data_IF_657036912597
#
_entry.id   IF_657036912597
#
_cell.length_a   1.000
_cell.length_b   1.000
_cell.length_c   1.000
_cell.angle_alpha   90.00
_cell.angle_beta   90.00
_cell.angle_gamma   90.00
#
_symmetry.space_group_name_H-M   'P 1'
#
loop_
_entity.id
_entity.type
_entity.pdbx_description
1 polymer ?
#
# COMPACT_ATOMS: atom_id res chain seq x y z
N UNK A 1 -34.85 -11.70 18.15
CA UNK A 1 -33.33 -10.63 17.25
C UNK A 1 -32.97 -11.87 16.25
N UNK A 2 -33.32 -11.17 14.59
CA UNK A 2 -32.91 -12.02 13.61
C UNK A 2 -31.42 -11.88 13.26
N UNK A 3 -31.12 -12.86 12.97
CA UNK A 3 -29.67 -12.56 12.81
C UNK A 3 -28.96 -11.53 12.08
N UNK A 4 -29.41 -11.76 11.05
CA UNK A 4 -29.44 -10.70 9.81
C UNK A 4 -29.23 -9.25 9.81
N UNK A 5 -30.00 -8.84 11.05
CA UNK A 5 -29.77 -7.35 11.55
C UNK A 5 -28.33 -7.18 12.25
N UNK A 6 -27.60 -8.25 12.51
CA UNK A 6 -26.16 -7.88 13.16
C UNK A 6 -25.16 -7.35 11.41
N UNK A 7 -25.96 -8.20 10.66
CA UNK A 7 -24.86 -7.63 9.39
C UNK A 7 -25.21 -6.47 8.68
N UNK A 8 -26.67 -5.63 8.77
CA UNK A 8 -26.83 -4.60 8.69
C UNK A 8 -25.76 -3.47 9.15
N UNK A 9 -25.54 -3.90 10.69
CA UNK A 9 -24.56 -2.88 11.65
C UNK A 9 -23.18 -3.14 11.42
N UNK A 10 -22.84 -3.96 10.10
CA UNK A 10 -21.65 -3.72 9.40
C UNK A 10 -21.38 -3.16 8.11
N UNK A 11 -22.61 -2.61 7.76
CA UNK A 11 -22.81 -1.91 6.93
C UNK A 11 -22.74 -0.40 6.93
N UNK A 12 -21.64 0.25 6.44
CA UNK A 12 -21.64 1.85 6.81
C UNK A 12 -22.02 2.51 5.76
N UNK A 13 -23.08 2.73 5.58
CA UNK A 13 -23.99 3.47 4.20
C UNK A 13 -23.83 4.70 4.18
N UNK A 14 -23.86 5.45 5.20
CA UNK A 14 -23.28 7.32 4.76
C UNK A 14 -22.24 7.31 4.66
N UNK A 15 -21.29 6.36 4.84
CA UNK A 15 -19.52 6.68 4.62
C UNK A 15 -19.00 6.76 2.98
N UNK A 16 -19.75 6.67 2.10
CA UNK A 16 -19.99 6.63 0.73
C UNK A 16 -18.52 7.73 0.10
N UNK A 17 -18.78 9.01 0.89
CA UNK A 17 -18.26 10.10 0.35
C UNK A 17 -16.63 9.64 1.54
N UNK A 18 -16.50 9.39 2.50
CA UNK A 18 -15.25 9.04 3.00
C UNK A 18 -14.76 7.45 2.04
N UNK A 19 -15.37 6.51 1.53
CA UNK A 19 -14.63 5.64 0.71
C UNK A 19 -14.06 6.52 -0.32
N UNK A 20 -14.91 7.13 -0.96
CA UNK A 20 -13.99 7.86 -2.26
C UNK A 20 -12.70 8.39 -2.35
N UNK A 21 -12.99 9.47 -0.69
CA UNK A 21 -11.48 10.02 -0.82
C UNK A 21 -10.62 9.39 -0.77
N UNK A 22 -10.89 8.59 0.64
CA UNK A 22 -9.90 7.65 0.70
C UNK A 22 -9.41 6.52 -0.27
N UNK A 23 -9.85 6.00 -0.86
CA UNK A 23 -9.56 4.93 -2.26
C UNK A 23 -8.86 6.01 -3.56
N UNK A 24 -9.42 7.09 -3.32
CA UNK A 24 -8.67 8.08 -4.73
C UNK A 24 -7.46 9.00 -4.18
N UNK A 25 -7.56 9.06 -2.67
CA UNK A 25 -6.28 9.92 -2.19
C UNK A 25 -4.90 8.66 -1.93
N UNK A 26 -5.09 7.32 -1.33
CA UNK A 26 -4.29 6.07 -1.08
C UNK A 26 -3.99 6.08 -2.49
N UNK A 27 -4.37 5.62 -3.19
CA UNK A 27 -4.15 5.34 -5.27
C UNK A 27 -3.26 6.50 -5.05
N UNK A 28 -3.22 8.37 -5.31
CA UNK A 28 -2.92 8.77 -5.98
C UNK A 28 -1.15 8.76 -4.93
N UNK A 29 -1.40 8.68 -3.37
CA UNK A 29 0.14 8.36 -3.14
C UNK A 29 0.39 6.85 -3.62
N UNK A 30 0.32 6.11 -4.10
CA UNK A 30 0.91 4.96 -4.80
C UNK A 30 1.39 5.18 -6.16
N UNK A 31 0.47 6.13 -7.08
CA UNK A 31 1.29 7.11 -7.89
C UNK A 31 2.63 7.54 -7.24
N UNK A 32 2.56 8.27 -6.58
CA UNK A 32 3.64 9.32 -6.23
C UNK A 32 4.60 8.51 -5.99
N UNK A 33 4.44 6.93 -4.91
CA UNK A 33 5.34 5.98 -4.64
C UNK A 33 5.99 5.83 -5.44
N UNK A 34 5.58 5.08 -6.89
CA UNK A 34 5.71 4.61 -8.28
C UNK A 34 6.92 5.68 -9.26
N UNK A 35 6.16 6.70 -8.68
CA UNK A 35 6.79 7.42 -9.83
C UNK A 35 8.18 7.88 -9.04
N UNK A 36 8.43 7.86 -7.86
CA UNK A 36 9.27 8.21 -6.74
C UNK A 36 10.22 7.03 -7.27
N UNK A 37 10.08 5.64 -7.14
CA UNK A 37 10.83 4.61 -7.09
C UNK A 37 10.98 4.36 -8.81
N UNK A 38 10.44 4.63 -10.04
CA UNK A 38 10.37 4.96 -11.01
C UNK A 38 11.99 5.51 -11.04
N UNK A 39 12.42 6.78 -10.63
CA UNK A 39 13.64 7.36 -10.72
C UNK A 39 14.50 7.02 -10.14
N UNK A 40 14.53 7.08 -8.32
CA UNK A 40 15.23 7.07 -7.57
C UNK A 40 16.01 5.56 -7.15
N UNK A 41 15.14 4.57 -7.40
CA UNK A 41 15.21 3.05 -7.16
C UNK A 41 16.23 2.43 -7.94
N UNK A 42 16.27 2.60 -9.26
CA UNK A 42 17.49 2.40 -10.54
C UNK A 42 18.70 2.99 -9.72
N UNK A 43 18.80 4.22 -9.13
CA UNK A 43 20.24 4.82 -8.69
C UNK A 43 20.65 4.04 -7.31
N UNK A 44 20.02 3.78 -6.60
CA UNK A 44 20.10 3.50 -5.30
C UNK A 44 20.30 1.76 -5.13
N UNK A 45 19.37 0.86 -5.52
CA UNK A 45 19.51 -0.42 -5.74
C UNK A 45 18.74 -1.50 -7.01
N UNK A 46 19.31 -0.34 -7.90
CA UNK A 46 18.90 -1.16 -9.23
C UNK A 46 20.33 -1.68 -9.45
N UNK A 47 20.53 -2.69 -10.84
CA UNK A 47 21.27 -3.47 -10.97
C UNK A 47 23.00 -2.81 -10.77
N UNK A 48 23.14 -1.79 -10.77
CA UNK A 48 24.35 -1.08 -10.64
C UNK A 48 24.19 0.26 -9.64
N UNK A 49 23.19 0.09 -8.87
CA UNK A 49 22.93 0.98 -8.15
C UNK A 49 23.79 0.90 -6.94
N UNK A 50 23.61 1.60 -5.55
CA UNK A 50 24.66 1.82 -4.66
C UNK A 50 24.40 0.18 -3.91
N UNK A 51 23.61 -0.06 -3.57
CA UNK A 51 23.12 -1.02 -2.99
C UNK A 51 22.16 -2.28 -3.96
N UNK A 52 23.38 -2.51 -4.52
CA UNK A 52 22.49 -3.55 -6.12
C UNK A 52 21.40 -4.71 -5.40
N UNK A 53 20.18 -4.83 -6.33
CA UNK A 53 19.19 -5.92 -5.34
C UNK A 53 19.58 -7.43 -6.11
N UNK A 54 20.56 -7.35 -7.33
CA UNK A 54 20.89 -8.93 -7.63
C UNK A 54 21.41 -9.72 -6.67
N UNK A 55 22.84 -8.72 -6.20
CA UNK A 55 24.30 -9.52 -5.08
C UNK A 55 22.66 -9.48 -3.77
N UNK A 56 22.08 -9.01 -3.70
CA UNK A 56 21.27 -8.31 -2.59
C UNK A 56 20.51 -9.91 -2.05
N UNK A 57 19.76 -10.34 -3.57
CA UNK A 57 19.22 -11.36 -3.90
C UNK A 57 20.27 -12.88 -3.30
N UNK A 58 21.26 -12.57 -4.24
CA UNK A 58 21.90 -13.93 -4.47
C UNK A 58 22.61 -13.94 -2.64
N UNK A 59 22.63 -12.98 -2.17
CA UNK A 59 23.20 -13.52 -0.48
C UNK A 59 22.04 -14.02 0.43
N UNK A 60 20.73 -13.41 -0.26
CA UNK A 60 19.65 -13.57 1.01
C UNK A 60 18.61 -14.92 0.59
N UNK A 61 18.57 -15.16 -0.73
CA UNK A 61 18.10 -15.87 -1.45
C UNK A 61 16.32 -15.74 -0.95
N UNK A 62 15.88 -16.98 -0.13
CA UNK A 62 14.26 -17.28 0.21
C UNK A 62 13.91 -16.12 1.51
N UNK A 63 15.16 -15.58 2.22
CA UNK A 63 15.17 -14.42 3.27
C UNK A 63 14.77 -13.02 2.70
N UNK A 64 14.57 -12.92 1.66
CA UNK A 64 14.45 -11.47 1.08
C UNK A 64 13.10 -11.26 1.22
N UNK A 65 12.36 -11.89 1.65
CA UNK A 65 10.44 -11.76 1.90
C UNK A 65 10.13 -11.78 0.94
N UNK A 66 8.40 -11.53 0.68
CA UNK A 66 7.28 -11.85 -0.24
C UNK A 66 8.17 -10.81 -1.48
N UNK A 67 8.22 -11.53 -2.58
CA UNK A 67 8.52 -10.53 -3.37
C UNK A 67 8.56 -11.43 -4.95
N UNK A 68 8.35 -10.98 -5.75
CA UNK A 68 7.79 -11.55 -7.89
C UNK A 68 9.45 -11.60 -8.18
N UNK A 69 10.34 -10.56 -7.66
CA UNK A 69 11.87 -11.07 -7.36
C UNK A 69 12.53 -12.32 -7.60
N UNK A 70 12.18 -12.91 -6.72
CA UNK A 70 12.37 -14.43 -6.85
C UNK A 70 11.97 -15.36 -7.85
N UNK A 71 11.38 -15.37 -8.23
CA UNK A 71 11.01 -16.21 -9.48
C UNK A 71 11.29 -15.32 -10.71
N UNK A 72 11.47 -13.93 -10.86
CA UNK A 72 11.60 -13.50 -12.04
C UNK A 72 12.87 -12.58 -11.96
N UNK A 73 14.31 -12.96 -12.87
CA UNK A 73 15.52 -11.82 -12.68
C UNK A 73 15.33 -10.80 -12.75
N UNK A 74 15.87 -10.00 -11.36
CA UNK A 74 15.79 -8.91 -11.28
C UNK A 74 16.11 -7.87 -12.21
N UNK A 75 15.43 -7.02 -13.35
CA UNK A 75 15.93 -5.88 -14.13
C UNK A 75 15.90 -4.78 -13.72
N UNK A 76 16.21 -3.81 -14.10
CA UNK A 76 16.30 -2.18 -13.82
C UNK A 76 14.80 -1.85 -14.45
N UNK A 77 14.55 -2.61 -15.95
CA UNK A 77 13.78 -2.60 -17.00
C UNK A 77 12.19 -2.60 -16.35
N UNK A 78 12.42 -4.46 -15.83
CA UNK A 78 11.23 -4.80 -15.28
C UNK A 78 10.70 -4.02 -14.01
N UNK A 79 11.34 -3.75 -13.38
CA UNK A 79 10.91 -2.74 -11.89
C UNK A 79 10.44 -1.27 -12.85
N UNK A 80 10.82 -0.50 -13.84
CA UNK A 80 10.41 0.19 -14.46
C UNK A 80 9.41 -0.14 -14.91
N UNK A 81 9.16 -0.88 -15.79
CA UNK A 81 7.56 -1.74 -16.06
C UNK A 81 6.65 -1.77 -14.49
N UNK A 82 7.08 -2.19 -13.71
CA UNK A 82 6.21 -2.71 -12.74
C UNK A 82 5.40 -1.21 -12.18
N UNK A 83 6.38 -0.54 -12.03
CA UNK A 83 5.78 1.07 -11.66
C UNK A 83 4.97 2.04 -12.56
N UNK A 84 5.48 1.44 -13.96
CA UNK A 84 4.15 2.27 -15.35
C UNK A 84 3.24 1.30 -15.24
N UNK A 85 3.07 0.33 -15.03
CA UNK A 85 1.60 -0.31 -14.49
C UNK A 85 0.96 0.27 -13.55
N UNK A 86 1.96 -0.07 -12.10
CA UNK A 86 1.25 0.98 -10.59
C UNK A 86 1.08 2.33 -10.99
N UNK A 87 1.49 3.12 -11.77
CA UNK A 87 1.03 4.23 -11.52
C UNK A 87 -0.44 4.26 -12.90
N UNK A 88 0.00 3.48 -13.65
CA UNK A 88 -1.44 3.67 -14.58
C UNK A 88 -2.78 3.30 -13.79
N UNK A 89 -2.42 2.15 -13.08
CA UNK A 89 -3.86 1.50 -12.32
C UNK A 89 -4.14 2.58 -10.81
N UNK A 90 -3.30 2.84 -10.21
CA UNK A 90 -3.03 4.22 -9.54
C UNK A 90 -3.99 5.36 -10.29
N UNK A 91 -4.00 5.69 -11.32
CA UNK A 91 -4.55 6.97 -12.26
C UNK A 91 -5.85 6.19 -12.35
N UNK A 92 -6.46 5.57 -12.66
CA UNK A 92 -7.48 4.25 -12.91
C UNK A 92 -8.33 4.42 -11.92
N UNK A 93 -7.84 4.35 -10.61
CA UNK A 93 -8.31 4.71 -9.37
C UNK A 93 -8.96 6.31 -9.10
N UNK A 94 -7.86 6.78 -9.25
CA UNK A 94 -8.21 8.58 -9.16
C UNK A 94 -9.13 9.08 -9.64
N UNK A 95 -9.30 8.41 -10.88
CA UNK A 95 -10.27 8.78 -12.41
C UNK A 95 -11.61 7.81 -11.64
N UNK A 96 -11.90 7.22 -10.98
CA UNK A 96 -12.83 6.42 -10.57
C UNK A 96 -13.28 5.06 -11.62
N UNK A 97 -12.29 4.73 -12.09
CA UNK A 97 -12.85 3.58 -13.31
C UNK A 97 -13.27 2.56 -12.72
N UNK A 98 -12.61 1.68 -11.87
CA UNK A 98 -12.64 0.66 -10.81
C UNK A 98 -13.70 0.81 -10.03
N UNK A 99 -13.99 1.53 -9.30
CA UNK A 99 -15.27 1.56 -8.46
C UNK A 99 -16.72 1.90 -9.44
N UNK A 100 -16.85 1.88 -10.87
CA UNK A 100 -17.86 2.15 -11.37
C UNK A 100 -18.17 0.36 -11.84
N UNK A 101 -16.89 -0.28 -11.75
CA UNK A 101 -17.24 -1.81 -11.84
C UNK A 101 -18.33 -2.85 -10.71
N UNK A 102 -17.74 -4.52 -10.82
CA UNK A 102 -18.31 -5.29 -9.75
C UNK A 102 -17.66 -4.74 -8.50
N UNK A 103 -17.92 -5.52 -7.06
CA UNK A 103 -17.62 -5.08 -6.00
C UNK A 103 -15.60 -5.33 -5.80
N UNK A 104 -15.81 -6.72 -6.20
CA UNK A 104 -14.34 -6.88 -6.51
C UNK A 104 -13.46 -6.12 -7.27
N UNK A 105 -13.47 -5.48 -8.08
CA UNK A 105 -12.51 -4.61 -9.16
C UNK A 105 -11.77 -3.62 -7.98
N UNK A 106 -11.86 -2.81 -7.19
CA UNK A 106 -11.32 -2.46 -6.33
C UNK A 106 -10.37 -3.00 -5.63
N UNK A 107 -10.67 -4.45 -5.54
CA UNK A 107 -9.48 -5.46 -4.45
C UNK A 107 -8.59 -6.15 -5.83
N UNK A 108 -8.81 -6.18 -6.94
CA UNK A 108 -8.01 -6.26 -7.57
C UNK A 108 -6.85 -5.42 -8.25
N UNK A 109 -7.17 -4.10 -8.52
CA UNK A 109 -6.51 -3.46 -8.87
C UNK A 109 -6.05 -2.87 -7.61
N UNK A 110 -5.90 -2.72 -6.28
CA UNK A 110 -5.27 -2.87 -5.39
C UNK A 110 -4.44 -3.54 -4.79
N UNK A 111 -4.83 -4.84 -5.10
CA UNK A 111 -3.93 -6.09 -4.85
C UNK A 111 -3.18 -6.26 -5.85
N UNK A 112 -3.02 -6.01 -6.85
CA UNK A 112 -1.88 -5.73 -8.39
C UNK A 112 -1.45 -4.63 -7.22
N UNK A 113 -1.39 -3.66 -7.27
CA UNK A 113 -0.15 -2.52 -7.07
C UNK A 113 0.29 -2.70 -5.60
N UNK A 114 -0.46 -3.38 -4.28
CA UNK A 114 0.08 -3.72 -3.19
C UNK A 114 0.85 -4.90 -3.77
N UNK A 115 0.70 -5.69 -4.13
CA UNK A 115 1.76 -7.02 -4.73
C UNK A 115 2.66 -6.85 -5.66
N UNK A 116 3.07 -5.47 -6.28
CA UNK A 116 4.15 -5.10 -7.12
C UNK A 116 5.05 -4.18 -6.21
N UNK A 117 4.07 -3.51 -5.52
CA UNK A 117 4.82 -2.32 -4.22
C UNK A 117 5.63 -3.24 -3.07
N UNK A 118 5.16 -3.81 -2.40
CA UNK A 118 5.73 -5.05 -1.72
C UNK A 118 6.70 -5.80 -2.04
N UNK A 119 6.81 -6.61 -3.45
CA UNK A 119 7.99 -6.61 -4.41
C UNK A 119 8.50 -6.11 -4.21
N UNK A 120 8.83 -4.87 -4.46
CA UNK A 120 9.79 -3.35 -4.41
C UNK A 120 10.26 -3.45 -3.21
N UNK A 121 9.39 -3.02 -2.33
CA UNK A 121 9.81 -2.74 -0.88
C UNK A 121 10.76 -3.73 -0.34
N UNK A 122 10.23 -5.24 -0.59
CA UNK A 122 11.18 -6.47 0.57
C UNK A 122 12.29 -6.44 -0.34
N UNK A 123 12.79 -5.86 -1.38
CA UNK A 123 14.31 -5.97 -1.73
C UNK A 123 14.87 -4.33 -1.18
N UNK A 124 14.34 -3.34 -0.86
CA UNK A 124 14.81 -2.02 -1.12
C UNK A 124 15.59 -1.69 0.10
N UNK A 125 16.08 -2.72 1.36
CA UNK A 125 17.08 -2.66 1.85
C UNK A 125 17.10 -2.15 3.01
N UNK A 126 17.65 -0.78 3.15
CA UNK A 126 17.83 0.56 3.93
C UNK A 126 17.20 1.47 3.49
N UNK A 127 17.01 1.84 2.07
CA UNK A 127 15.88 2.71 1.87
C UNK A 127 14.66 2.63 1.75
N UNK A 128 14.09 1.79 1.94
CA UNK A 128 12.92 1.15 2.01
C UNK A 128 12.43 0.45 3.51
N UNK A 129 13.57 0.71 4.31
CA UNK A 129 13.44 0.20 5.87
C UNK A 129 12.16 0.84 6.66
N UNK A 130 11.94 2.19 6.11
CA UNK A 130 11.28 3.20 6.94
C UNK A 130 10.10 3.07 7.27
N UNK A 131 9.08 3.52 8.06
CA UNK A 131 7.85 3.19 8.35
C UNK A 131 6.58 3.40 6.98
N UNK A 132 7.21 4.17 6.10
CA UNK A 132 6.12 5.22 5.32
C UNK A 132 5.65 3.64 4.58
N UNK A 133 6.36 2.99 3.69
CA UNK A 133 6.26 2.09 2.37
C UNK A 133 5.56 1.09 3.34
N UNK A 134 5.74 -0.25 4.70
CA UNK A 134 4.97 -0.68 5.21
C UNK A 134 3.27 0.21 5.67
N UNK A 135 3.35 1.31 5.68
CA UNK A 135 2.21 1.99 6.29
C UNK A 135 1.35 1.83 4.85
N UNK A 136 1.82 2.39 3.75
CA UNK A 136 1.54 2.39 2.36
C UNK A 136 0.26 0.81 1.86
N UNK A 137 1.35 0.09 2.47
CA UNK A 137 1.16 -1.58 1.88
C UNK A 137 0.10 -1.65 2.66
N UNK A 138 0.03 -1.76 4.01
CA UNK A 138 -1.03 -1.92 5.25
C UNK A 138 -2.54 -1.09 4.50
N UNK A 139 -2.18 0.22 4.55
CA UNK A 139 -3.87 0.96 4.01
C UNK A 139 -4.26 0.53 2.61
N UNK A 140 -3.44 0.41 1.56
CA UNK A 140 -3.54 0.21 0.49
C UNK A 140 -4.36 -1.41 0.07
N UNK A 141 -3.79 -2.27 1.11
CA UNK A 141 -5.13 -3.58 1.50
C UNK A 141 -5.95 -3.45 2.13
N UNK A 142 -5.92 -2.65 2.85
CA UNK A 142 -7.36 -2.12 3.66
C UNK A 142 -8.30 -1.86 2.51
N UNK A 143 -7.89 -0.59 1.95
CA UNK A 143 -8.40 0.34 1.00
C UNK A 143 -9.13 -0.60 0.12
N UNK A 144 -8.22 -1.56 -0.70
CA UNK A 144 -8.52 -2.41 -1.35
C UNK A 144 -10.18 -3.38 -1.36
N UNK A 145 -9.97 -3.46 0.32
CA UNK A 145 -11.49 -4.17 0.59
C UNK A 145 -12.33 -3.71 0.77
N UNK A 146 -12.75 -1.83 0.72
CA UNK A 146 -13.49 -1.11 0.88
C UNK A 146 -15.06 -1.27 -0.26
N UNK A 147 -14.45 -2.19 -1.67
CA UNK A 147 -15.37 -2.36 -2.38
C UNK A 147 -15.85 -1.30 -3.36
N UNK A 148 -16.48 -1.78 -4.36
CA UNK A 148 -16.66 -0.38 -5.49
C UNK A 148 -17.96 0.25 -5.19
N UNK A 149 -18.67 1.33 -6.32
CA UNK A 149 -20.26 1.60 -6.10
C UNK A 149 -21.56 0.70 -5.94
N UNK A 150 -21.17 -0.68 -6.66
CA UNK A 150 -22.07 -1.93 -6.39
C UNK A 150 -22.62 -2.66 -4.93
N UNK A 151 -21.94 -1.82 -3.83
CA UNK A 151 -21.71 -2.40 -2.87
C UNK A 151 -21.53 -1.50 -1.41
N UNK A 152 -21.87 -1.24 -0.52
CA UNK A 152 -21.82 -0.44 1.14
C UNK A 152 -20.32 -0.93 1.34
N UNK A 153 -19.69 0.26 1.50
CA UNK A 153 -18.68 -0.01 2.56
C UNK A 153 -18.80 -0.66 3.69
N UNK A 154 -18.11 -1.46 3.98
CA UNK A 154 -17.96 -2.46 4.94
C UNK A 154 -17.68 -1.44 6.31
N UNK A 155 -18.21 -1.73 7.44
CA UNK A 155 -17.64 -1.14 8.63
C UNK A 155 -16.60 -1.48 9.31
N UNK A 156 -16.29 -2.57 8.90
CA UNK A 156 -14.55 -3.31 9.58
C UNK A 156 -13.93 -2.73 9.11
N UNK A 157 -13.71 -2.31 7.84
CA UNK A 157 -12.54 -1.76 7.01
C UNK A 157 -12.31 -0.38 7.59
N UNK A 158 -13.42 0.27 7.50
CA UNK A 158 -13.56 1.61 8.43
C UNK A 158 -12.76 1.65 9.73
N UNK A 159 -13.44 0.80 10.26
CA UNK A 159 -12.77 0.93 11.84
C UNK A 159 -11.20 0.59 11.41
N UNK A 160 -10.75 -0.44 11.25
CA UNK A 160 -9.55 -0.69 10.70
C UNK A 160 -8.49 0.28 10.21
N UNK A 161 -8.84 1.04 8.88
CA UNK A 161 -8.26 2.39 8.47
C UNK A 161 -8.30 3.25 10.34
N UNK A 162 -9.50 3.66 10.96
CA UNK A 162 -9.24 4.49 12.21
C UNK A 162 -8.51 4.02 13.05
N UNK A 163 -8.56 2.28 12.96
CA UNK A 163 -7.69 2.11 13.72
C UNK A 163 -5.97 2.34 13.53
N UNK A 164 -5.54 2.56 12.41
CA UNK A 164 -4.20 2.28 11.63
C UNK A 164 -3.63 3.79 11.95
N UNK A 165 -5.16 4.86 11.44
CA UNK A 165 -4.77 6.26 12.02
C UNK A 165 -4.04 6.54 13.47
N UNK A 166 -5.02 5.65 14.49
CA UNK A 166 -4.74 5.55 15.65
C UNK A 166 -3.70 5.13 16.15
N UNK A 167 -3.06 4.34 15.50
CA UNK A 167 -1.88 3.44 15.91
C UNK A 167 -0.97 4.00 15.10
N UNK A 168 -0.69 5.04 14.44
CA UNK A 168 0.08 5.97 13.59
C UNK A 168 0.49 6.90 14.38
N UNK A 169 -0.49 7.50 14.72
CA UNK A 169 -0.42 9.04 15.66
C UNK A 169 0.15 8.75 16.91
N UNK A 170 -0.33 7.51 17.49
CA UNK A 170 -0.04 7.34 18.72
C UNK A 170 1.13 6.86 18.98
N UNK A 171 1.55 6.03 17.99
CA UNK A 171 3.01 5.46 17.51
C UNK A 171 4.35 6.69 17.41
N UNK A 172 3.69 7.59 16.92
CA UNK A 172 4.66 8.73 16.78
C UNK A 172 4.85 9.09 17.70
N UNK A 173 3.80 9.57 18.48
CA UNK A 173 3.89 10.33 20.04
C UNK A 173 4.78 9.83 20.61
N UNK A 174 4.61 8.20 20.98
CA UNK A 174 5.58 7.03 21.69
C UNK A 174 6.73 6.86 21.37
N UNK A 175 7.20 7.44 19.89
CA UNK A 175 8.75 7.50 19.86
C UNK A 175 9.31 8.51 20.34
N UNK A 176 8.76 9.65 20.13
CA UNK A 176 9.01 11.11 21.01
C UNK A 176 9.31 11.32 22.48
N UNK A 177 8.07 10.45 23.08
CA UNK A 177 8.36 10.41 24.75
C UNK A 177 9.64 9.87 24.53
N UNK A 178 9.48 8.56 24.46
CA UNK A 178 11.07 7.74 24.28
C UNK A 178 12.05 8.13 24.07
N UNK A 179 12.27 9.30 23.23
CA UNK A 179 13.55 10.06 22.28
C UNK A 179 14.15 11.04 23.04
N UNK A 180 13.19 11.78 23.81
CA UNK A 180 13.34 13.71 23.50
C UNK A 180 12.85 13.98 25.30
N UNK A 181 13.85 14.38 26.12
CA UNK A 181 13.19 15.44 27.30
C UNK A 181 12.18 16.01 27.00
N UNK A 182 12.30 16.92 26.10
CA UNK A 182 11.16 17.75 25.66
C UNK A 182 10.21 17.51 25.64
N UNK A 183 9.71 16.13 25.39
CA UNK A 183 8.00 15.84 25.41
C UNK A 183 7.86 14.63 27.28
N UNK A 184 8.57 14.82 27.58
CA UNK A 184 8.45 14.26 28.75
C UNK A 184 8.34 15.52 30.26
N UNK A 185 9.04 16.57 29.99
CA UNK A 185 9.08 17.51 31.21
C UNK A 185 8.71 18.54 30.79
#
# INVERSE_FOLDING_TARGET
MDWTSWIGLLDAQDSWIAREIVQRGVAAVYVLAFLSTFHQFPVLLGERGLLPVPAFLDRVGRLAGPTLFRHVPYSDALLRGMCLVGMLLGLAVVLGLPQQGPAWSMLAVFGAMWAMYLSIVSVGQIFYGYGWESMLLECGALVGLLGSHAVPPPQLMILFLLWLLIRLEFGAGMIKMRGDRSWRD
#
